data_IF_269185585810
#
_entry.id   IF_269185585810
#
_cell.length_a   1.000
_cell.length_b   1.000
_cell.length_c   1.000
_cell.angle_alpha   90.00
_cell.angle_beta   90.00
_cell.angle_gamma   90.00
#
_symmetry.space_group_name_H-M   'P 1'
#
loop_
_entity.id
_entity.type
_entity.pdbx_description
1 polymer ?
#
# COMPACT_ATOMS: atom_id res chain seq x y z
N UNK A 1 3.23 13.58 -10.25
CA UNK A 1 2.16 13.34 -9.67
C UNK A 1 2.03 11.96 -10.00
N UNK A 2 1.58 11.00 -9.13
CA UNK A 2 1.38 9.90 -9.36
C UNK A 2 -0.03 9.66 -10.21
N UNK A 3 0.35 9.05 -11.59
CA UNK A 3 -0.70 8.88 -12.88
C UNK A 3 -1.41 7.51 -12.66
N UNK A 4 -2.22 7.07 -13.13
CA UNK A 4 -2.67 5.52 -13.48
C UNK A 4 -3.34 5.48 -14.46
N UNK A 5 -3.92 5.08 -15.37
CA UNK A 5 -4.51 4.55 -16.40
C UNK A 5 -5.41 3.54 -16.03
N UNK A 6 -7.22 3.78 -15.62
CA UNK A 6 -7.86 2.19 -14.95
C UNK A 6 -9.16 2.60 -15.69
N UNK A 7 -9.83 1.81 -16.00
CA UNK A 7 -10.83 2.07 -16.36
C UNK A 7 -12.11 1.56 -15.22
N UNK A 8 -11.91 0.35 -14.93
CA UNK A 8 -12.69 -0.14 -13.65
C UNK A 8 -11.26 -0.97 -12.19
N UNK A 9 -11.81 -0.49 -11.30
CA UNK A 9 -10.82 -0.47 -9.67
C UNK A 9 -11.58 -1.10 -8.81
N UNK A 10 -10.90 -2.36 -8.65
CA UNK A 10 -10.73 -3.32 -7.33
C UNK A 10 -10.10 -2.80 -6.32
N UNK A 11 -11.21 -2.43 -5.14
CA UNK A 11 -10.60 -2.06 -3.68
C UNK A 11 -10.48 -3.36 -2.66
N UNK A 12 -9.82 -4.15 -2.75
CA UNK A 12 -10.02 -5.51 -1.89
C UNK A 12 -9.64 -5.03 -0.49
N UNK A 13 -10.36 -5.74 0.12
CA UNK A 13 -10.18 -5.68 1.82
C UNK A 13 -9.38 -6.54 2.47
N UNK A 14 -8.54 -6.35 3.67
CA UNK A 14 -8.04 -7.12 3.93
C UNK A 14 -8.41 -7.92 5.25
N UNK A 15 -10.02 -8.27 5.24
CA UNK A 15 -10.76 -8.86 5.85
C UNK A 15 -10.44 -10.35 5.87
N UNK A 16 -10.52 -11.45 7.21
CA UNK A 16 -10.79 -12.64 6.73
C UNK A 16 -12.07 -13.00 6.60
N UNK A 17 -13.36 -12.07 6.60
CA UNK A 17 -14.40 -12.47 5.52
C UNK A 17 -14.07 -12.83 3.51
N UNK A 18 -13.20 -12.48 3.04
CA UNK A 18 -12.71 -12.58 1.93
C UNK A 18 -12.47 -14.70 2.15
N UNK A 19 -11.68 -14.91 2.43
CA UNK A 19 -11.46 -16.45 2.58
C UNK A 19 -13.07 -17.51 2.26
N UNK A 20 -12.79 -18.23 1.19
CA UNK A 20 -13.81 -18.69 0.95
C UNK A 20 -15.07 -18.04 -0.29
N UNK A 21 -14.75 -16.54 -0.16
CA UNK A 21 -15.22 -16.23 -1.11
C UNK A 21 -14.89 -16.22 -2.86
N UNK A 22 -14.19 -17.32 -2.99
CA UNK A 22 -13.58 -18.29 -4.60
C UNK A 22 -14.34 -16.35 -5.41
N UNK A 23 -14.00 -15.35 -5.47
CA UNK A 23 -14.09 -13.54 -6.02
C UNK A 23 -12.64 -13.52 -6.65
N UNK A 24 -11.61 -14.41 -6.78
CA UNK A 24 -10.44 -13.71 -7.26
C UNK A 24 -10.39 -13.65 -8.98
N UNK A 25 -10.70 -14.54 -9.54
CA UNK A 25 -10.83 -14.02 -10.96
C UNK A 25 -11.89 -12.83 -11.65
N UNK A 26 -13.21 -12.42 -10.78
CA UNK A 26 -13.50 -11.02 -11.08
C UNK A 26 -12.43 -9.95 -10.54
N UNK A 27 -11.84 -10.22 -9.17
CA UNK A 27 -10.60 -9.09 -8.83
C UNK A 27 -10.06 -8.42 -10.03
N UNK A 28 -9.37 -9.92 -10.17
CA UNK A 28 -7.97 -9.72 -11.49
C UNK A 28 -8.41 -9.84 -12.98
N UNK A 29 -10.03 -9.32 -12.75
CA UNK A 29 -10.44 -8.64 -14.09
C UNK A 29 -10.51 -7.51 -14.06
N UNK A 30 -10.13 -6.74 -12.91
CA UNK A 30 -10.06 -4.71 -12.98
C UNK A 30 -8.53 -4.57 -14.07
N UNK A 31 -8.98 -3.15 -14.58
CA UNK A 31 -8.12 -2.68 -14.50
C UNK A 31 -6.79 -2.46 -13.77
N UNK A 32 -7.21 -2.00 -12.91
CA UNK A 32 -6.63 -1.76 -11.56
C UNK A 32 -6.88 -2.03 -9.85
N UNK A 33 -6.10 -3.05 -9.23
CA UNK A 33 -6.22 -3.74 -8.16
C UNK A 33 -6.04 -2.94 -6.81
N UNK A 34 -6.26 -2.21 -6.23
CA UNK A 34 -5.55 -1.85 -4.84
C UNK A 34 -6.17 -2.56 -3.64
N UNK A 35 -4.77 -2.99 -3.04
CA UNK A 35 -4.80 -3.55 -1.44
C UNK A 35 -4.14 -3.04 -0.28
N UNK A 36 -4.28 -3.51 0.54
CA UNK A 36 -3.96 -2.69 1.83
C UNK A 36 -2.72 -3.33 2.51
N UNK A 37 -1.40 -2.00 3.23
CA UNK A 37 -0.83 -2.66 4.23
C UNK A 37 0.03 -4.14 3.54
N UNK A 38 -0.14 -4.88 3.73
CA UNK A 38 0.74 -6.38 4.03
C UNK A 38 -0.26 -7.84 4.03
N UNK A 39 -1.56 -7.23 3.33
CA UNK A 39 -1.75 -8.39 3.28
C UNK A 39 -1.91 -8.98 1.61
N UNK A 40 -1.85 -10.05 1.98
CA UNK A 40 -0.88 -11.27 0.97
C UNK A 40 -1.94 -11.70 -0.23
N UNK A 41 -1.62 -12.07 -1.34
CA UNK A 41 -1.79 -12.51 -2.45
C UNK A 41 -1.81 -13.84 -2.32
N UNK A 42 -0.16 -14.56 -1.86
CA UNK A 42 -0.04 -15.97 -2.24
C UNK A 42 -0.88 -16.32 -1.31
N UNK A 43 -1.36 -18.00 -1.92
CA UNK A 43 -1.90 -18.90 -0.81
C UNK A 43 -3.57 -18.53 -0.84
N UNK A 44 -3.93 -16.97 -1.41
CA UNK A 44 -5.06 -16.97 -1.22
C UNK A 44 -5.79 -16.14 -2.74
N UNK A 45 -5.27 -17.00 -3.60
CA UNK A 45 -5.58 -16.18 -5.27
C UNK A 45 -7.13 -16.73 -5.83
N UNK A 46 -7.81 -17.57 -5.17
CA UNK A 46 -8.99 -17.83 -5.35
C UNK A 46 -9.67 -16.72 -4.81
N UNK A 47 -9.56 -16.85 -3.57
CA UNK A 47 -10.34 -15.59 -2.88
C UNK A 47 -10.17 -14.31 -3.44
N UNK A 48 -9.16 -14.21 -3.59
CA UNK A 48 -8.60 -12.43 -3.75
C UNK A 48 -8.13 -11.88 -4.94
N UNK A 49 -7.65 -12.95 -5.66
CA UNK A 49 -7.29 -12.73 -6.89
C UNK A 49 -5.40 -12.44 -6.94
N UNK A 50 -4.46 -12.10 -7.71
CA UNK A 50 -2.97 -12.44 -7.84
C UNK A 50 -2.95 -10.78 -8.06
N UNK A 51 -3.31 -9.99 -8.69
CA UNK A 51 -3.04 -9.04 -9.25
C UNK A 51 -2.81 -7.82 -8.10
N UNK A 52 -1.72 -6.97 -8.29
CA UNK A 52 -1.63 -6.08 -7.58
C UNK A 52 -1.43 -4.39 -8.06
N UNK A 53 -2.15 -3.59 -8.57
CA UNK A 53 -1.81 -2.10 -8.78
C UNK A 53 -1.05 -1.42 -7.92
N UNK A 54 -1.75 -0.99 -6.93
CA UNK A 54 -1.80 -0.14 -5.88
C UNK A 54 -1.51 -0.47 -4.72
N UNK A 55 -0.88 -0.88 -3.63
CA UNK A 55 -0.46 -0.91 -2.32
C UNK A 55 -0.46 0.16 -1.18
N UNK A 56 -1.62 0.61 -1.06
CA UNK A 56 -1.60 2.05 0.00
C UNK A 56 -1.21 1.17 1.56
N UNK A 57 -0.27 1.60 2.29
CA UNK A 57 0.62 1.12 3.11
C UNK A 57 0.74 2.10 4.53
N UNK A 58 0.05 1.62 5.57
CA UNK A 58 0.05 3.01 6.73
C UNK A 58 1.91 2.53 7.26
N UNK A 59 2.50 3.91 7.72
CA UNK A 59 3.86 3.45 8.34
C UNK A 59 4.17 2.16 9.33
N UNK A 60 2.84 1.76 10.24
CA UNK A 60 2.90 0.65 11.14
C UNK A 60 3.24 -0.19 10.31
N UNK A 61 2.68 -0.27 9.11
CA UNK A 61 2.86 -2.08 8.36
C UNK A 61 4.61 -2.17 7.55
N UNK A 62 5.06 -0.99 7.35
CA UNK A 62 6.02 -0.80 6.81
C UNK A 62 7.39 -1.79 7.20
N UNK A 63 7.50 -2.22 8.35
CA UNK A 63 8.31 -3.17 8.59
C UNK A 63 8.00 -4.31 8.94
N UNK A 64 6.11 -4.73 8.79
CA UNK A 64 6.23 -5.95 7.67
C UNK A 64 6.22 -6.60 6.43
N UNK A 65 6.54 -5.40 5.57
CA UNK A 65 6.53 -5.49 4.24
C UNK A 65 8.12 -5.87 4.24
N UNK A 66 8.83 -5.19 4.81
CA UNK A 66 10.16 -5.84 4.91
C UNK A 66 10.92 -7.05 5.75
N UNK A 67 9.66 -7.83 6.37
CA UNK A 67 10.19 -9.33 6.11
C UNK A 67 10.41 -10.16 5.72
N UNK A 68 9.18 -9.86 3.94
CA UNK A 68 9.51 -10.70 3.10
C UNK A 68 9.91 -9.31 2.26
N UNK A 69 10.83 -8.70 1.89
CA UNK A 69 11.16 -7.96 0.50
C UNK A 69 11.42 -8.09 -0.69
N UNK A 70 11.42 -9.50 -0.99
CA UNK A 70 11.46 -9.76 -2.35
C UNK A 70 10.20 -10.08 -3.08
N UNK A 71 8.96 -10.71 -2.02
CA UNK A 71 7.99 -11.03 -2.10
C UNK A 71 7.15 -9.60 -2.38
N UNK A 72 7.18 -8.38 -2.21
CA UNK A 72 6.86 -7.18 -2.05
C UNK A 72 7.57 -6.30 -3.20
N UNK A 73 9.31 -6.19 -3.31
CA UNK A 73 9.67 -5.01 -4.35
C UNK A 73 10.29 -5.98 -5.07
N UNK A 74 10.31 -7.17 -5.46
CA UNK A 74 11.29 -7.70 -6.54
C UNK A 74 9.80 -8.36 -7.44
N UNK A 75 9.13 -9.41 -6.88
CA UNK A 75 8.05 -10.41 -7.36
C UNK A 75 6.70 -9.38 -8.27
N UNK A 76 6.46 -8.20 -7.11
CA UNK A 76 5.56 -7.97 -7.63
C UNK A 76 6.23 -6.08 -8.22
N UNK A 77 7.15 -6.22 -9.59
CA UNK A 77 7.93 -5.28 -9.52
C UNK A 77 6.98 -4.01 -10.34
N UNK A 78 5.75 -4.30 -10.76
CA UNK A 78 4.76 -3.62 -11.24
C UNK A 78 3.81 -2.87 -10.10
N UNK A 79 3.64 -3.46 -8.99
CA UNK A 79 2.49 -2.30 -7.68
C UNK A 79 3.73 -1.08 -7.39
N UNK A 80 2.44 0.10 -7.26
CA UNK A 80 2.61 1.14 -7.20
C UNK A 80 2.76 1.17 -5.21
N UNK A 81 3.49 1.74 -4.93
CA UNK A 81 3.57 1.85 -3.20
C UNK A 81 3.00 2.83 -2.92
N UNK A 82 2.11 3.38 -2.18
CA UNK A 82 1.80 4.77 -1.39
C UNK A 82 2.06 4.56 0.17
N UNK A 83 2.96 5.25 0.91
CA UNK A 83 3.26 5.04 2.06
C UNK A 83 2.53 6.42 2.84
N UNK A 84 1.93 5.95 4.07
CA UNK A 84 1.49 7.20 4.46
C UNK A 84 1.58 7.47 6.53
N UNK A 85 1.67 7.89 6.51
CA UNK A 85 1.71 7.98 8.50
C UNK A 85 2.15 9.09 8.81
N UNK A 86 2.18 9.51 10.50
CA UNK A 86 2.92 10.95 11.12
C UNK A 86 4.37 11.26 10.67
N UNK A 87 4.25 12.65 10.69
CA UNK A 87 5.39 13.51 10.10
C UNK A 87 6.68 13.31 11.24
N UNK A 88 6.54 12.58 12.04
CA UNK A 88 7.74 12.28 13.15
C UNK A 88 8.01 11.00 12.65
N UNK A 89 7.64 9.77 11.77
CA UNK A 89 7.99 8.39 10.90
C UNK A 89 8.25 9.27 10.21
N UNK A 90 8.11 9.69 9.30
CA UNK A 90 8.52 10.11 8.01
C UNK A 90 9.23 11.26 7.36
N UNK A 91 10.09 12.40 8.57
CA UNK A 91 11.29 12.92 8.09
C UNK A 91 12.16 12.71 7.16
N UNK A 92 12.47 13.30 6.54
CA UNK A 92 13.82 13.07 5.76
C UNK A 92 14.92 14.09 5.74
N UNK A 93 14.95 14.31 7.08
CA UNK A 93 16.28 15.05 7.68
C UNK A 93 17.11 14.03 8.68
N UNK A 94 16.55 12.30 7.90
CA UNK A 94 17.60 11.39 9.07
C UNK A 94 16.87 11.29 9.92
N UNK A 95 15.83 11.37 10.63
CA UNK A 95 14.87 11.23 11.86
C UNK A 95 14.00 10.35 11.41
N UNK A 96 13.19 10.11 10.23
CA UNK A 96 12.01 10.12 10.71
C UNK A 96 12.49 7.89 10.17
N UNK A 97 12.40 7.36 11.04
CA UNK A 97 12.16 6.14 10.95
C UNK A 97 11.70 4.75 10.02
N UNK A 98 10.61 5.21 9.40
CA UNK A 98 10.25 4.64 8.37
C UNK A 98 10.28 5.06 7.05
N UNK A 99 10.77 6.80 7.13
CA UNK A 99 11.33 7.04 5.71
C UNK A 99 13.15 6.53 5.82
N UNK A 100 13.16 6.51 6.50
CA UNK A 100 15.02 5.30 6.31
C UNK A 100 14.67 4.08 5.99
N UNK A 101 14.02 3.76 6.36
CA UNK A 101 13.48 2.12 6.44
C UNK A 101 13.60 2.15 4.65
N UNK A 102 12.22 3.36 3.96
CA UNK A 102 12.03 2.85 2.74
C UNK A 102 12.58 3.33 1.83
N UNK A 103 13.79 4.05 2.20
CA UNK A 103 15.38 4.89 1.75
C UNK A 103 16.29 3.61 1.47
N UNK A 104 16.39 2.51 2.25
CA UNK A 104 17.43 1.71 1.75
C UNK A 104 16.65 0.52 1.29
N UNK A 105 15.24 0.53 1.36
CA UNK A 105 14.54 -0.73 0.26
C UNK A 105 14.83 -0.15 -0.82
N UNK A 106 14.48 1.06 -1.21
CA UNK A 106 14.70 1.71 -2.37
C UNK A 106 16.39 1.55 -3.42
N UNK A 107 17.22 2.06 -2.55
CA UNK A 107 18.62 1.48 -2.84
C UNK A 107 18.89 0.13 -3.02
N UNK A 108 18.25 -1.15 -2.02
CA UNK A 108 18.41 -2.34 -2.56
C UNK A 108 17.36 -2.92 -3.97
N UNK A 109 16.41 -1.98 -3.99
CA UNK A 109 15.16 -2.44 -4.73
C UNK A 109 14.86 -1.44 -5.43
N UNK A 110 16.33 -1.16 -6.62
CA UNK A 110 15.53 0.01 -7.39
C UNK A 110 14.74 0.16 -8.32
N UNK A 111 13.76 -1.34 -8.83
CA UNK A 111 12.78 -0.85 -9.49
C UNK A 111 11.49 -0.97 -8.90
N UNK A 112 11.47 -0.73 -7.00
CA UNK A 112 10.59 -0.62 -6.15
C UNK A 112 10.22 0.83 -6.61
N UNK A 113 8.68 0.84 -6.26
CA UNK A 113 7.60 2.37 -6.96
C UNK A 113 7.45 2.88 -6.04
N UNK A 114 7.89 3.54 -4.94
CA UNK A 114 7.49 3.90 -3.36
C UNK A 114 7.34 5.39 -3.45
N UNK A 115 6.10 5.77 -3.08
CA UNK A 115 5.42 6.90 -2.91
C UNK A 115 5.44 7.58 -1.51
N UNK A 116 5.30 8.40 -1.01
CA UNK A 116 5.34 8.86 0.51
C UNK A 116 4.43 10.28 0.51
N UNK A 117 3.04 9.84 1.10
CA UNK A 117 2.12 11.03 1.54
C UNK A 117 3.37 12.47 1.90
N UNK A 118 2.53 13.53 1.28
CA UNK A 118 2.92 15.16 1.76
C UNK A 118 2.31 15.25 3.30
N UNK A 119 3.23 15.91 3.91
CA UNK A 119 2.35 16.71 5.70
C UNK A 119 1.11 17.16 5.30
N UNK A 120 1.34 18.29 4.48
CA UNK A 120 0.04 18.65 3.43
C UNK A 120 -1.36 18.01 3.26
N UNK A 121 -0.98 16.90 2.28
CA UNK A 121 -2.27 15.96 2.28
C UNK A 121 -2.36 15.35 3.72
N UNK A 122 -1.90 14.61 4.86
CA UNK A 122 -2.25 14.08 5.59
C UNK A 122 -2.87 15.13 6.63
N UNK A 123 -2.60 16.17 6.64
CA UNK A 123 -3.31 17.24 7.37
C UNK A 123 -4.73 17.19 6.73
N UNK A 124 -4.72 17.12 5.64
CA UNK A 124 -5.92 17.78 5.14
C UNK A 124 -6.91 16.03 5.07
N UNK A 125 -6.22 15.38 5.27
CA UNK A 125 -7.02 13.41 5.51
C UNK A 125 -7.47 13.56 6.96
N UNK A 126 -6.73 13.85 7.97
CA UNK A 126 -6.93 14.43 9.39
C UNK A 126 -8.28 15.16 9.15
N UNK A 127 -7.75 16.45 8.88
CA UNK A 127 -9.15 17.13 8.70
C UNK A 127 -10.99 16.95 8.15
N UNK A 128 -10.30 15.78 7.07
CA UNK A 128 -11.80 15.40 6.26
C UNK A 128 -12.08 14.76 7.48
N UNK A 129 -11.63 13.68 7.87
CA UNK A 129 -11.88 12.72 8.87
C UNK A 129 -12.11 13.33 10.13
N UNK A 130 -11.89 14.09 10.72
CA UNK A 130 -12.48 14.94 11.94
C UNK A 130 -13.79 15.70 11.59
N UNK A 131 -14.14 16.21 9.95
CA UNK A 131 -15.16 16.64 9.77
C UNK A 131 -16.36 15.77 10.00
N UNK A 132 -15.99 14.37 9.07
CA UNK A 132 -16.74 13.89 8.69
C UNK A 132 -17.74 12.70 10.04
N UNK A 133 -16.74 12.46 10.90
CA UNK A 133 -16.89 11.42 11.92
C UNK A 133 -17.17 12.44 13.09
N UNK A 134 -16.29 13.56 13.78
CA UNK A 134 -15.87 14.18 14.91
C UNK A 134 -15.09 13.73 16.41
N UNK A 135 -14.20 12.91 15.15
CA UNK A 135 -13.22 12.29 15.95
C UNK A 135 -11.85 12.72 15.50
N UNK A 136 -10.87 12.78 16.79
CA UNK A 136 -9.12 12.61 16.48
C UNK A 136 -8.79 11.50 15.96
#
# INVERSE_FOLDING_TARGET
PLQLDCDLCAIVSSSGQMVGQKVGAEIDGSSCVWRMNNAPTRGYEEDVGRKTSVRVVSHTSVPLLLKNPDYFFKETNSTVYVIWGPFRNMRRDGNGIVYNMLRKAVDVYPGARIYVTTEKRMAHCDGVFKKETGKD
#
